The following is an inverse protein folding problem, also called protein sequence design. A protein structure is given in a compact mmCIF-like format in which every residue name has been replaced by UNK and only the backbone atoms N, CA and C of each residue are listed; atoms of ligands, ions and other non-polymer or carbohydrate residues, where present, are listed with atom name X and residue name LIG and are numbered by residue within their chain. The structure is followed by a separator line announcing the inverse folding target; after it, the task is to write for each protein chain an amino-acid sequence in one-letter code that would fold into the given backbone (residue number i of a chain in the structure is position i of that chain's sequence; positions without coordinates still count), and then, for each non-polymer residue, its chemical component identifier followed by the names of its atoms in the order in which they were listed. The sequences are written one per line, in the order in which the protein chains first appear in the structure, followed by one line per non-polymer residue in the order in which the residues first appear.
data_IF_223086481210
#
_entry.id   IF_223086481210
#
_cell.length_a   1.000
_cell.length_b   1.000
_cell.length_c   1.000
_cell.angle_alpha   90.00
_cell.angle_beta   90.00
_cell.angle_gamma   90.00
#
_symmetry.space_group_name_H-M   'P 1'
#
loop_
_entity.id
_entity.type
_entity.pdbx_description
1 polymer ?
#
# COMPACT_ATOMS: atom_id res chain seq x y z
N UNK A 1 19.81 -26.31 -3.92
CA UNK A 1 19.36 -24.25 -3.73
C UNK A 1 18.24 -24.68 -4.80
N UNK A 2 17.81 -23.43 -4.56
CA UNK A 2 16.37 -23.63 -5.57
C UNK A 2 16.38 -21.83 -5.79
N UNK A 3 16.94 -21.27 -7.18
CA UNK A 3 16.47 -19.87 -7.64
C UNK A 3 15.24 -19.72 -7.42
N UNK A 4 14.61 -18.91 -7.07
CA UNK A 4 13.22 -18.07 -7.57
C UNK A 4 13.10 -16.48 -7.60
N UNK A 5 13.27 -16.00 -9.29
CA UNK A 5 13.13 -14.97 -9.81
C UNK A 5 13.97 -15.08 -10.30
N UNK A 6 14.70 -13.43 -11.31
CA UNK A 6 13.92 -12.14 -10.89
C UNK A 6 12.39 -11.96 -11.43
N UNK A 7 12.18 -12.91 -12.12
CA UNK A 7 10.81 -13.23 -12.69
C UNK A 7 9.75 -14.15 -12.37
N UNK A 8 9.05 -14.63 -11.15
CA UNK A 8 8.32 -15.52 -10.50
C UNK A 8 7.02 -15.03 -10.22
N UNK A 9 6.00 -16.36 -10.79
CA UNK A 9 4.23 -15.97 -10.44
C UNK A 9 4.17 -15.61 -9.28
N UNK A 10 4.89 -16.15 -8.15
CA UNK A 10 4.77 -15.66 -6.69
C UNK A 10 5.17 -14.59 -6.36
N UNK A 11 5.60 -13.58 -6.75
CA UNK A 11 6.31 -12.34 -6.65
C UNK A 11 5.72 -11.34 -7.27
N UNK A 12 4.78 -10.41 -6.85
CA UNK A 12 4.72 -9.34 -6.58
C UNK A 12 5.27 -7.78 -7.81
N UNK A 13 6.87 -7.93 -6.65
CA UNK A 13 7.83 -7.19 -7.43
C UNK A 13 8.97 -8.20 -7.78
N UNK A 14 9.89 -7.82 -8.90
CA UNK A 14 11.66 -8.26 -9.21
C UNK A 14 12.54 -8.16 -7.59
N UNK A 15 12.00 -9.77 -7.63
CA UNK A 15 13.43 -9.77 -6.48
C UNK A 15 14.18 -11.52 -6.70
N UNK A 16 15.65 -11.47 -6.50
CA UNK A 16 15.62 -12.92 -6.91
C UNK A 16 16.11 -13.44 -5.51
N UNK A 17 15.78 -14.64 -5.12
CA UNK A 17 15.79 -15.65 -4.02
C UNK A 17 16.61 -16.46 -4.46
N UNK A 18 18.01 -17.28 -3.69
CA UNK A 18 18.42 -18.15 -3.47
C UNK A 18 18.03 -19.15 -2.04
N UNK A 19 17.32 -20.09 -2.59
CA UNK A 19 16.57 -21.16 -1.57
C UNK A 19 17.79 -21.92 -1.15
N UNK A 20 18.35 -22.30 -0.14
CA UNK A 20 18.85 -23.38 0.29
C UNK A 20 18.05 -24.31 1.13
N UNK A 21 17.85 -25.56 0.82
CA UNK A 21 16.36 -26.24 0.99
C UNK A 21 17.08 -28.04 1.26
N UNK A 22 16.79 -28.42 1.93
CA UNK A 22 16.59 -29.59 2.70
C UNK A 22 15.61 -30.80 2.83
N UNK A 23 15.83 -30.94 1.76
CA UNK A 23 14.17 -32.15 1.93
C UNK A 23 13.10 -31.06 1.17
N UNK A 24 12.46 -30.86 2.01
CA UNK A 24 11.07 -29.54 2.06
C UNK A 24 11.52 -28.62 2.66
N UNK A 25 12.17 -28.46 3.63
CA UNK A 25 12.62 -27.70 4.45
C UNK A 25 13.44 -26.48 4.13
N UNK A 26 12.92 -25.28 3.99
CA UNK A 26 14.12 -23.99 3.83
C UNK A 26 14.75 -23.98 4.56
N UNK A 27 16.31 -24.16 4.78
CA UNK A 27 17.53 -24.11 5.81
C UNK A 27 17.75 -23.07 5.82
N UNK A 28 18.04 -22.01 4.43
CA UNK A 28 18.57 -20.25 4.75
C UNK A 28 18.42 -20.04 3.00
N UNK A 29 17.86 -18.54 3.40
CA UNK A 29 17.42 -17.95 2.02
C UNK A 29 18.40 -16.75 1.74
N UNK A 30 19.25 -16.81 0.17
CA UNK A 30 20.02 -15.64 0.62
C UNK A 30 18.98 -14.49 -1.04
N UNK A 31 18.48 -13.27 -0.01
CA UNK A 31 17.69 -12.38 -0.91
C UNK A 31 18.67 -11.29 -1.75
N UNK A 32 18.66 -11.17 -2.97
CA UNK A 32 18.86 -9.96 -3.27
C UNK A 32 18.03 -9.12 -4.44
N UNK A 33 18.06 -8.14 -3.93
CA UNK A 33 16.50 -6.82 -4.07
C UNK A 33 17.05 -6.00 -5.06
N UNK A 34 16.41 -4.87 -5.58
CA UNK A 34 16.63 -3.37 -6.13
C UNK A 34 16.68 -3.78 -7.90
N UNK A 35 15.82 -4.63 -8.11
CA UNK A 35 16.00 -4.97 -9.81
C UNK A 35 15.31 -4.13 -10.53
N UNK A 36 14.20 -2.96 -9.56
CA UNK A 36 13.41 -1.81 -9.95
C UNK A 36 14.08 -0.53 -9.37
N UNK A 37 15.46 -0.68 -8.69
CA UNK A 37 16.34 0.84 -8.65
C UNK A 37 15.75 1.51 -9.69
N UNK A 38 15.60 2.94 -9.15
CA UNK A 38 15.34 3.83 -10.32
C UNK A 38 16.12 5.66 -9.91
N UNK A 39 17.03 5.48 -8.88
CA UNK A 39 17.91 6.39 -8.15
C UNK A 39 17.12 7.51 -8.30
N UNK A 40 15.86 7.58 -7.32
CA UNK A 40 15.13 8.68 -7.13
C UNK A 40 15.83 9.56 -5.98
N UNK A 41 16.43 8.86 -5.09
CA UNK A 41 16.54 9.85 -4.29
C UNK A 41 18.32 10.91 -4.72
N UNK A 42 19.12 10.25 -5.74
CA UNK A 42 19.65 10.79 -6.35
C UNK A 42 18.81 11.68 -7.63
N UNK A 43 17.85 11.49 -7.94
CA UNK A 43 17.31 12.93 -9.03
C UNK A 43 16.60 13.74 -8.25
N UNK A 44 15.76 13.82 -7.19
CA UNK A 44 15.67 14.30 -6.26
C UNK A 44 16.76 15.54 -6.01
N UNK A 45 17.67 15.16 -5.34
CA UNK A 45 19.26 16.00 -4.75
C UNK A 45 19.44 16.98 -6.08
N UNK A 46 19.36 16.93 -7.77
CA UNK A 46 20.56 16.78 -8.53
C UNK A 46 19.47 17.74 -9.33
N UNK A 47 18.41 17.52 -9.45
CA UNK A 47 17.26 18.02 -10.81
C UNK A 47 15.89 18.39 -10.36
N UNK A 48 15.67 17.88 -9.08
CA UNK A 48 14.42 18.45 -8.38
C UNK A 48 14.22 19.68 -7.74
N UNK A 49 13.56 20.63 -7.52
CA UNK A 49 13.07 21.01 -6.28
C UNK A 49 12.02 20.48 -5.47
N UNK A 50 12.52 21.33 -4.15
CA UNK A 50 11.43 20.86 -3.05
C UNK A 50 9.79 20.25 -3.20
N UNK A 51 8.75 21.41 -4.64
CA UNK A 51 7.82 21.20 -4.59
C UNK A 51 7.94 19.94 -5.63
N UNK A 52 8.96 19.80 -6.94
CA UNK A 52 8.67 18.49 -7.08
C UNK A 52 9.05 17.43 -6.83
N UNK A 53 9.80 17.23 -5.87
CA UNK A 53 9.87 15.86 -4.99
C UNK A 53 8.85 15.26 -4.13
N UNK A 54 7.96 16.29 -3.89
CA UNK A 54 6.45 15.96 -3.40
C UNK A 54 5.54 14.74 -4.37
N UNK A 55 6.03 14.94 -6.00
CA UNK A 55 4.99 14.31 -7.17
C UNK A 55 6.32 13.05 -7.33
N UNK A 56 7.67 13.09 -6.88
CA UNK A 56 8.40 12.08 -7.03
C UNK A 56 7.95 10.59 -5.79
N UNK A 57 8.01 11.58 -4.26
CA UNK A 57 7.08 10.22 -3.45
C UNK A 57 6.20 9.53 -3.56
N UNK A 58 5.09 10.47 -4.65
CA UNK A 58 3.84 9.58 -4.52
C UNK A 58 4.40 8.25 -5.70
N UNK A 59 5.35 8.15 -6.26
CA UNK A 59 6.28 7.13 -7.22
C UNK A 59 6.88 6.12 -6.64
N UNK A 60 7.32 6.44 -5.01
CA UNK A 60 8.20 5.48 -4.29
C UNK A 60 7.21 3.99 -4.36
N UNK A 61 6.23 4.10 -3.39
CA UNK A 61 5.13 2.98 -3.32
C UNK A 61 4.01 2.83 -4.64
N UNK A 62 3.77 2.07 -5.36
CA UNK A 62 2.79 1.63 -6.59
C UNK A 62 1.30 1.28 -6.09
N UNK A 63 0.91 1.75 -4.72
CA UNK A 63 -0.12 1.43 -3.79
C UNK A 63 -0.31 2.78 -3.12
N UNK A 64 0.53 3.18 -2.21
CA UNK A 64 0.17 4.04 -0.66
C UNK A 64 1.35 5.38 -1.38
N UNK A 65 1.12 5.94 -2.82
CA UNK A 65 2.28 6.78 -2.84
C UNK A 65 1.24 8.19 -2.14
N UNK A 66 0.03 8.47 -1.79
CA UNK A 66 -0.11 9.29 -0.81
C UNK A 66 0.71 9.75 0.23
N UNK A 67 0.82 8.25 1.20
CA UNK A 67 1.35 8.66 2.54
C UNK A 67 2.64 8.92 1.97
N UNK A 68 3.70 8.43 1.63
CA UNK A 68 4.58 9.09 0.91
C UNK A 68 4.84 10.19 0.83
N UNK A 69 3.94 10.73 -0.16
CA UNK A 69 3.81 12.19 -0.45
C UNK A 69 3.66 12.94 1.27
N UNK A 70 2.67 12.86 1.72
CA UNK A 70 2.14 13.69 3.38
C UNK A 70 3.73 13.00 4.32
N UNK A 71 4.16 12.21 3.89
CA UNK A 71 5.46 11.70 4.65
C UNK A 71 6.66 12.79 4.29
N UNK A 72 6.81 13.32 3.09
CA UNK A 72 7.76 14.09 2.67
C UNK A 72 7.30 15.19 3.18
N UNK A 73 6.03 16.04 2.76
CA UNK A 73 5.41 16.82 3.22
C UNK A 73 5.65 17.74 4.30
N UNK A 74 4.80 16.37 5.35
CA UNK A 74 5.23 16.75 6.65
C UNK A 74 6.57 16.93 7.01
N UNK A 75 7.64 16.42 6.37
CA UNK A 75 9.13 16.53 6.91
C UNK A 75 9.41 17.90 6.57
N UNK A 76 9.59 18.20 5.50
CA UNK A 76 9.89 19.94 4.71
C UNK A 76 8.86 20.43 5.74
N UNK A 77 7.63 21.03 5.79
CA UNK A 77 7.25 21.83 6.47
C UNK A 77 6.96 21.63 8.06
N UNK A 78 7.53 20.40 8.22
CA UNK A 78 7.99 20.34 10.42
C UNK A 78 9.52 21.47 10.23
N UNK A 79 10.28 20.77 9.51
CA UNK A 79 11.62 22.05 9.45
C UNK A 79 11.86 23.06 8.70
N UNK A 80 10.65 23.44 7.87
CA UNK A 80 10.46 25.18 7.72
C UNK A 80 9.83 25.70 8.89
N UNK A 81 9.03 25.00 9.55
CA UNK A 81 8.24 25.81 10.58
C UNK A 81 6.79 26.34 10.06
N UNK A 82 6.02 25.66 8.71
CA UNK A 82 5.13 25.80 8.09
C UNK A 82 3.89 25.71 8.64
N UNK A 83 2.82 26.63 9.18
CA UNK A 83 1.77 26.41 9.76
C UNK A 83 0.86 25.76 8.33
N UNK A 84 0.07 24.39 8.62
CA UNK A 84 -0.90 24.26 7.73
C UNK A 84 -1.87 24.24 7.86
N UNK A 85 -2.84 24.94 7.13
CA UNK A 85 -4.59 24.92 7.23
C UNK A 85 -5.09 23.87 8.04
N UNK A 86 -5.76 23.49 8.96
CA UNK A 86 -6.42 22.31 9.43
C UNK A 86 -7.70 21.59 8.39
N UNK A 87 -8.06 22.57 7.53
CA UNK A 87 -8.85 22.23 6.35
C UNK A 87 -7.99 21.24 5.42
N UNK A 88 -6.78 21.44 5.40
CA UNK A 88 -5.67 20.65 4.27
C UNK A 88 -5.44 19.41 5.39
N UNK A 89 -5.48 19.60 6.74
CA UNK A 89 -4.70 18.43 7.52
C UNK A 89 -6.16 17.28 7.58
N UNK A 90 -7.30 17.77 7.44
CA UNK A 90 -8.58 16.87 7.90
C UNK A 90 -8.45 16.43 5.98
N UNK A 91 -8.18 17.28 5.12
CA UNK A 91 -7.99 16.43 3.53
C UNK A 91 -7.43 15.60 3.35
N UNK A 92 -5.87 15.58 4.35
CA UNK A 92 -4.93 14.43 4.15
C UNK A 92 -5.20 13.44 4.35
N UNK A 93 -5.69 13.57 6.09
CA UNK A 93 -6.64 12.46 7.03
C UNK A 93 -7.09 11.56 6.03
N UNK A 94 -8.50 12.21 5.40
CA UNK A 94 -9.43 11.59 4.75
C UNK A 94 -8.71 10.47 3.18
N UNK A 95 -7.50 11.22 2.84
CA UNK A 95 -7.39 10.51 1.60
C UNK A 95 -5.75 9.63 1.60
N UNK A 96 -5.82 9.23 3.30
CA UNK A 96 -4.66 8.38 3.39
C UNK A 96 -5.91 7.15 3.70
N UNK A 97 -6.81 7.50 4.65
CA UNK A 97 -7.77 6.47 4.98
C UNK A 97 -8.51 5.91 3.44
N UNK A 98 -8.44 6.69 2.48
CA UNK A 98 -8.99 5.78 1.63
C UNK A 98 -7.81 5.04 0.65
N UNK A 99 -6.51 5.92 0.88
CA UNK A 99 -5.07 5.02 0.40
C UNK A 99 -5.23 3.57 1.12
N UNK A 100 -5.40 3.99 2.28
CA UNK A 100 -5.44 2.65 3.77
C UNK A 100 -6.74 1.54 3.39
N UNK A 101 -7.71 1.99 2.70
CA UNK A 101 -8.74 1.03 2.42
C UNK A 101 -8.15 0.33 1.26
N UNK A 102 -7.70 0.98 0.16
CA UNK A 102 -7.19 0.53 -1.42
C UNK A 102 -6.04 -0.76 -1.06
N UNK A 103 -4.89 -0.13 -0.20
CA UNK A 103 -3.85 -0.98 0.36
C UNK A 103 -4.42 -2.16 0.77
N UNK A 104 -4.89 -2.08 2.16
CA UNK A 104 -5.64 -3.41 2.69
C UNK A 104 -6.25 -4.46 1.74
N UNK A 105 -7.38 -4.05 1.64
CA UNK A 105 -8.00 -4.84 0.45
C UNK A 105 -7.23 -5.65 -0.74
N UNK A 106 -6.22 -5.02 -1.55
CA UNK A 106 -5.53 -5.31 -2.25
C UNK A 106 -4.74 -6.64 -1.60
N UNK A 107 -3.90 -6.01 -0.42
CA UNK A 107 -3.02 -7.51 0.42
C UNK A 107 -4.30 -8.44 0.47
N UNK A 108 -5.64 -8.40 1.29
CA UNK A 108 -6.52 -9.05 1.50
C UNK A 108 -6.81 -9.96 0.35
N UNK A 109 -6.68 -9.76 -0.56
CA UNK A 109 -7.44 -10.24 -1.99
C UNK A 109 -5.81 -11.15 -2.42
N UNK A 110 -4.62 -10.40 -2.26
CA UNK A 110 -3.28 -11.29 -3.12
C UNK A 110 -3.27 -12.28 -1.79
N UNK A 111 -3.88 -12.70 -0.31
CA UNK A 111 -3.38 -13.23 0.31
C UNK A 111 -4.09 -14.34 0.10
N UNK A 112 -5.97 -14.15 -0.17
CA UNK A 112 -6.47 -15.50 -1.10
C UNK A 112 -6.01 -15.77 -2.01
N UNK A 113 -4.95 -15.50 -3.37
CA UNK A 113 -4.34 -15.58 -3.92
C UNK A 113 -3.22 -17.03 -3.93
N UNK A 114 -2.34 -16.36 -3.09
CA UNK A 114 -1.39 -17.54 -2.41
C UNK A 114 -1.94 -17.73 -1.83
N UNK A 115 -3.17 -18.44 -1.15
CA UNK A 115 -4.03 -18.76 -0.67
C UNK A 115 -4.81 -20.15 -1.37
N UNK A 116 -4.59 -20.25 -3.00
CA UNK A 116 -5.12 -20.88 -3.84
C UNK A 116 -6.68 -20.59 -4.04
N UNK A 117 -6.98 -19.42 -2.93
CA UNK A 117 -8.50 -18.76 -2.95
C UNK A 117 -8.90 -17.75 -3.79
N UNK A 118 -8.50 -18.06 -5.60
CA UNK A 118 -9.36 -17.38 -6.24
C UNK A 118 -10.09 -16.02 -6.07
N UNK A 119 -11.76 -16.97 -5.82
CA UNK A 119 -12.72 -16.73 -6.09
C UNK A 119 -13.14 -15.29 -4.85
N UNK A 120 -12.29 -15.57 -3.91
CA UNK A 120 -11.95 -14.66 -2.63
C UNK A 120 -11.26 -13.26 -3.89
N UNK A 121 -9.75 -13.45 -3.66
CA UNK A 121 -9.33 -12.85 -4.95
C UNK A 121 -9.91 -11.45 -5.39
N UNK A 122 -11.06 -12.37 -6.45
CA UNK A 122 -12.09 -11.63 -7.72
C UNK A 122 -12.55 -10.36 -6.56
N UNK A 123 -13.55 -10.96 -5.65
CA UNK A 123 -14.31 -10.53 -4.67
C UNK A 123 -13.74 -9.06 -3.87
N UNK A 124 -12.44 -9.39 -3.27
CA UNK A 124 -12.02 -8.44 -2.97
C UNK A 124 -11.60 -7.20 -4.03
N UNK A 125 -10.71 -7.49 -4.86
CA UNK A 125 -11.00 -6.51 -5.76
C UNK A 125 -11.61 -5.80 -6.53
N UNK A 126 -13.19 -6.67 -6.49
CA UNK A 126 -14.27 -6.08 -7.03
C UNK A 126 -14.33 -4.91 -5.83
N UNK A 127 -14.59 -5.60 -4.42
CA UNK A 127 -14.81 -4.11 -3.83
C UNK A 127 -13.61 -3.15 -3.72
N UNK A 128 -12.60 -3.41 -4.01
CA UNK A 128 -11.31 -2.73 -4.53
C UNK A 128 -11.94 -1.82 -5.24
N UNK A 129 -12.61 -2.08 -5.96
CA UNK A 129 -13.04 -0.91 -7.48
C UNK A 129 -13.65 0.14 -6.68
N UNK A 130 -14.28 -0.01 -5.93
CA UNK A 130 -15.03 1.03 -5.08
C UNK A 130 -14.14 2.24 -4.21
N UNK A 131 -12.94 1.44 -3.86
CA UNK A 131 -12.01 2.63 -3.19
C UNK A 131 -11.46 3.50 -4.69
N UNK A 132 -10.75 3.09 -5.46
CA UNK A 132 -10.71 3.23 -6.59
C UNK A 132 -11.25 4.33 -7.29
N UNK A 133 -12.39 4.36 -7.08
CA UNK A 133 -13.56 5.33 -7.00
C UNK A 133 -13.74 6.18 -6.37
N UNK A 134 -13.97 6.20 -5.36
CA UNK A 134 -13.56 6.89 -4.13
C UNK A 134 -12.34 7.74 -4.73
N UNK A 135 -11.32 7.68 -5.04
CA UNK A 135 -10.26 8.21 -4.92
C UNK A 135 -10.20 8.93 -6.20
N UNK A 136 -11.00 8.60 -7.48
CA UNK A 136 -11.03 9.27 -8.31
C UNK A 136 -12.02 10.41 -9.05
N UNK A 137 -13.31 9.97 -7.61
CA UNK A 137 -13.73 11.06 -7.15
C UNK A 137 -13.40 12.12 -6.33
N UNK A 138 -12.56 12.21 -5.20
CA UNK A 138 -11.65 13.50 -4.82
C UNK A 138 -11.07 13.95 -5.92
N UNK A 139 -10.40 13.08 -6.39
CA UNK A 139 -9.03 13.69 -6.93
C UNK A 139 -9.11 13.89 -8.35
N UNK A 140 -9.62 12.86 -8.79
CA UNK A 140 -9.61 12.84 -10.71
C UNK A 140 -8.93 11.99 -11.21
N UNK A 141 -8.13 10.99 -10.44
CA UNK A 141 -7.70 10.10 -10.86
C UNK A 141 -7.73 8.84 -9.32
N UNK A 142 -7.44 7.51 -10.45
CA UNK A 142 -7.49 6.36 -9.54
C UNK A 142 -6.56 5.46 -8.78
N UNK A 143 -5.49 6.47 -8.98
CA UNK A 143 -4.14 6.60 -7.95
C UNK A 143 -3.85 7.55 -7.24
N UNK A 144 -3.73 7.97 -6.38
CA UNK A 144 -3.61 9.28 -5.28
C UNK A 144 -2.68 9.77 -5.20
N UNK A 145 -2.14 10.58 -6.52
CA UNK A 145 -1.12 11.18 -7.06
C UNK A 145 -1.62 12.65 -6.88
N UNK A 146 -0.64 13.38 -6.63
CA UNK A 146 -0.24 14.72 -7.59
C UNK A 146 -1.25 15.72 -6.57
N UNK A 147 -1.82 15.60 -5.36
CA UNK A 147 -2.87 16.51 -4.80
C UNK A 147 -2.00 17.22 -3.60
N UNK A 148 -1.53 16.53 -3.05
CA UNK A 148 -0.63 16.95 -1.98
C UNK A 148 0.52 17.83 -2.35
N UNK A 149 0.69 19.48 -1.28
CA UNK A 149 1.61 20.00 -1.38
C UNK A 149 1.89 20.40 -0.21
N UNK A 150 3.33 21.35 -0.32
CA UNK A 150 3.86 21.36 0.75
C UNK A 150 3.22 23.05 1.18
N UNK A 151 3.09 23.25 2.69
CA UNK A 151 1.58 24.02 2.65
C UNK A 151 0.50 23.85 2.83
N UNK A 152 0.13 22.42 2.60
CA UNK A 152 -1.14 22.14 2.13
C UNK A 152 -1.90 21.07 0.81
N UNK A 153 -3.04 21.43 0.34
CA UNK A 153 -3.72 20.60 -0.74
C UNK A 153 -3.81 21.14 -2.04
N UNK A 154 -3.60 20.89 -3.19
CA UNK A 154 -3.62 21.38 -4.50
C UNK A 154 -5.25 21.59 -4.31
N UNK A 155 -6.52 20.83 -3.96
CA UNK A 155 -7.96 20.71 -4.49
C UNK A 155 -8.49 20.51 -3.14
N UNK A 156 -9.62 21.29 -2.75
CA UNK A 156 -10.60 21.18 -1.80
C UNK A 156 -11.21 19.92 -2.36
N UNK A 157 -12.75 19.27 -1.39
CA UNK A 157 -13.82 18.84 -1.37
C UNK A 157 -14.73 18.91 -1.24
N UNK A 158 -14.92 19.24 -2.55
CA UNK A 158 -16.72 19.65 -2.67
C UNK A 158 -17.51 19.35 -2.18
N UNK A 159 -18.92 19.86 -2.12
CA UNK A 159 -20.19 19.32 -0.78
C UNK A 159 -20.18 17.78 -1.81
N UNK A 160 -21.17 17.88 -3.10
CA UNK A 160 -21.01 16.55 -3.75
C UNK A 160 -20.56 15.69 -3.42
N UNK A 161 -18.70 15.72 -3.87
CA UNK A 161 -17.78 14.55 -3.63
C UNK A 161 -17.96 14.48 -2.47
N UNK A 162 -18.26 15.05 -1.52
CA UNK A 162 -18.21 14.55 0.07
C UNK A 162 -19.58 13.60 -0.07
N UNK A 163 -20.66 13.91 -0.25
CA UNK A 163 -22.02 13.19 -0.14
C UNK A 163 -21.93 11.89 -0.89
N UNK A 164 -21.10 12.22 -2.18
CA UNK A 164 -20.66 10.71 -2.70
C UNK A 164 -20.38 9.53 -2.71
N UNK A 165 -18.96 10.41 -2.03
CA UNK A 165 -18.15 9.53 -1.09
C UNK A 165 -18.56 8.55 0.35
N UNK A 166 -19.71 9.57 0.53
CA UNK A 166 -19.95 8.82 2.00
C UNK A 166 -20.90 7.91 1.84
N UNK A 167 -21.34 7.90 0.50
CA UNK A 167 -22.66 6.44 -0.04
C UNK A 167 -21.55 5.80 -0.56
N UNK A 168 -20.19 5.51 -1.28
CA UNK A 168 -19.51 4.58 -1.74
C UNK A 168 -18.83 4.28 -0.41
N UNK A 169 -18.31 5.11 0.87
CA UNK A 169 -17.75 4.01 1.32
C UNK A 169 -18.85 3.23 2.80
N UNK A 170 -20.35 3.96 2.76
CA UNK A 170 -21.33 3.05 3.02
C UNK A 170 -21.61 1.34 2.52
N UNK A 171 -21.53 1.43 1.20
CA UNK A 171 -21.81 0.45 0.48
C UNK A 171 -20.36 -0.32 0.51
N UNK A 172 -19.35 0.14 0.87
CA UNK A 172 -18.06 -0.78 0.66
C UNK A 172 -17.81 -1.44 2.04
N UNK A 173 -18.37 -0.48 2.79
CA UNK A 173 -18.30 -1.37 4.27
C UNK A 173 -19.24 -2.53 4.27
N UNK A 174 -20.59 -2.35 4.12
CA UNK A 174 -21.53 -3.33 4.11
C UNK A 174 -20.84 -5.07 3.00
N UNK A 175 -20.03 -4.46 2.28
CA UNK A 175 -19.19 -5.51 1.22
C UNK A 175 -18.04 -6.43 1.28
N UNK A 176 -17.86 -5.75 2.79
CA UNK A 176 -16.33 -5.73 2.98
C UNK A 176 -16.29 -7.71 4.45
N UNK A 177 -17.55 -6.87 5.19
CA UNK A 177 -18.07 -7.97 6.11
C UNK A 177 -18.22 -8.97 5.73
N UNK A 178 -19.25 -9.45 4.91
CA UNK A 178 -19.69 -11.12 4.45
C UNK A 178 -18.20 -11.42 3.97
N UNK A 179 -17.35 -10.72 3.05
CA UNK A 179 -16.22 -11.37 2.41
C UNK A 179 -15.10 -12.07 3.34
N UNK A 180 -14.57 -11.01 4.93
CA UNK A 180 -14.62 -11.03 5.71
C UNK A 180 -14.27 -12.67 6.32
N UNK A 181 -15.66 -12.69 6.55
CA UNK A 181 -16.06 -13.42 7.19
C UNK A 181 -16.07 -15.04 6.27
N UNK A 182 -16.64 -14.72 4.79
CA UNK A 182 -16.54 -16.17 4.10
C UNK A 182 -14.85 -16.29 4.24
N UNK A 183 -13.99 -15.43 4.27
CA UNK A 183 -12.10 -15.40 3.86
C UNK A 183 -11.89 -16.39 5.23
N UNK A 184 -12.25 -16.17 6.71
CA UNK A 184 -12.07 -16.50 7.75
C UNK A 184 -13.14 -17.87 7.73
N UNK A 185 -13.79 -18.15 7.34
CA UNK A 185 -14.90 -19.55 7.61
C UNK A 185 -13.83 -20.54 6.27
N UNK A 186 -12.95 -20.23 5.41
CA UNK A 186 -12.30 -21.00 4.44
C UNK A 186 -10.91 -21.39 5.37
N UNK A 187 -11.55 -23.20 5.39
CA UNK A 187 -10.43 -24.08 6.07
C UNK A 187 -9.20 -23.75 5.25
N UNK A 188 -8.70 -23.93 4.34
CA UNK A 188 -7.16 -23.86 3.56
C UNK A 188 -6.69 -22.46 4.23
N UNK A 189 -7.56 -21.38 4.49
CA UNK A 189 -6.95 -19.86 5.07
C UNK A 189 -5.97 -20.23 6.29
N UNK A 190 -6.91 -20.79 7.27
CA UNK A 190 -6.45 -21.37 8.47
C UNK A 190 -5.54 -22.58 8.73
N UNK A 191 -5.62 -23.59 7.54
CA UNK A 191 -4.24 -24.64 7.14
C UNK A 191 -3.16 -23.66 7.03
N UNK A 192 -3.06 -22.62 6.19
CA UNK A 192 -2.03 -22.42 5.45
C UNK A 192 -1.54 -20.93 5.88
N UNK A 193 -1.86 -20.88 6.86
CA UNK A 193 -1.54 -19.44 7.82
C UNK A 193 -1.52 -19.68 9.39
N UNK A 194 -2.08 -20.73 9.73
CA UNK A 194 -1.66 -20.89 11.65
C UNK A 194 -0.06 -21.55 11.30
N UNK A 195 0.46 -21.04 12.17
CA UNK A 195 1.75 -21.74 12.26
C UNK A 195 3.12 -21.51 12.04
N UNK A 196 2.83 -19.95 10.62
CA UNK A 196 3.80 -19.63 9.58
C UNK A 196 4.32 -18.46 9.84
N UNK A 197 5.48 -18.05 9.97
CA UNK A 197 6.16 -16.89 10.41
C UNK A 197 6.33 -16.58 11.37
N UNK A 198 6.28 -16.96 12.29
CA UNK A 198 6.24 -16.99 13.94
C UNK A 198 7.33 -16.24 14.29
N UNK A 199 7.05 -14.67 14.76
CA UNK A 199 8.12 -13.92 15.14
C UNK A 199 8.39 -14.23 16.84
N UNK A 200 9.29 -15.13 16.82
CA UNK A 200 9.41 -15.14 18.69
C UNK A 200 9.66 -14.68 19.68
N UNK A 201 10.74 -13.47 18.81
CA UNK A 201 10.54 -12.30 19.89
C UNK A 201 10.22 -10.55 19.34
N UNK A 202 9.74 -9.91 20.34
CA UNK A 202 9.54 -8.79 19.90
C UNK A 202 10.92 -7.75 19.51
N UNK A 203 11.61 -7.82 19.48
CA UNK A 203 13.24 -7.09 19.32
C UNK A 203 13.05 -7.92 17.78
N UNK A 204 12.76 -9.22 17.55
CA UNK A 204 12.97 -9.49 15.80
C UNK A 204 12.21 -8.84 14.98
N UNK A 205 11.10 -8.80 15.24
CA UNK A 205 9.83 -7.78 15.24
C UNK A 205 9.82 -6.19 15.21
N UNK A 206 10.92 -5.92 15.37
CA UNK A 206 10.93 -4.55 15.40
C UNK A 206 12.60 -4.06 14.07
N UNK A 207 13.46 -5.21 14.36
CA UNK A 207 14.87 -5.60 13.61
C UNK A 207 14.89 -6.82 13.30
N UNK A 208 14.36 -6.80 12.11
CA UNK A 208 14.51 -7.65 11.13
C UNK A 208 16.01 -8.34 10.88
N UNK A 209 17.25 -7.25 10.93
CA UNK A 209 18.63 -7.53 10.69
C UNK A 209 19.60 -8.24 11.61
N UNK A 210 18.69 -8.48 12.87
CA UNK A 210 19.30 -8.83 14.25
C UNK A 210 18.98 -10.49 14.16
#
# INVERSE_FOLDING_TARGET
MIPVGPLHITSDEPGHFRLFVDGEQIVDADYRLFYVHRGMEKLAETRMGYNEVTFLSDRVCGICGFAHSVAYTNSVENALGIEVPQRAHTIRSILLEVERLHSHLLNLGLSCHFVGFDTGFMQFFRVREKSMTMAELLIGSRKTYGLNLIGGVRRDILKEQRLQTLKLVHVTAHRIDPLVEMLLATPNMEQRTQGIGILRSRQIARDPLL
#
